data_IF_282204760972
#
_entry.id   IF_282204760972
#
_cell.length_a   1.000
_cell.length_b   1.000
_cell.length_c   1.000
_cell.angle_alpha   90.00
_cell.angle_beta   90.00
_cell.angle_gamma   90.00
#
_symmetry.space_group_name_H-M   'P 1'
#
loop_
_entity.id
_entity.type
_entity.pdbx_description
1 polymer ?
#
# COMPACT_ATOMS: atom_id res chain seq x y z
N UNK A 1 28.16 -16.11 19.17
CA UNK A 1 26.24 -16.24 18.53
C UNK A 1 25.50 -15.93 18.99
N UNK A 2 25.45 -15.84 20.66
CA UNK A 2 24.04 -15.18 21.06
C UNK A 2 24.07 -13.47 21.05
N UNK A 3 24.98 -12.87 20.96
CA UNK A 3 24.95 -11.35 20.58
C UNK A 3 24.61 -11.00 19.03
N UNK A 4 24.96 -11.37 18.10
CA UNK A 4 24.16 -11.59 16.80
C UNK A 4 22.31 -11.67 16.82
N UNK A 5 21.99 -12.07 17.87
CA UNK A 5 20.72 -11.95 18.20
C UNK A 5 19.61 -11.21 18.88
N UNK A 6 20.44 -10.90 20.08
CA UNK A 6 20.30 -9.69 20.81
C UNK A 6 19.69 -8.36 20.43
N UNK A 7 20.19 -8.12 18.85
CA UNK A 7 19.86 -6.66 18.20
C UNK A 7 18.46 -7.02 17.55
N UNK A 8 18.12 -8.00 17.58
CA UNK A 8 16.96 -8.34 16.94
C UNK A 8 15.51 -8.42 17.63
N UNK A 9 15.90 -9.39 18.74
CA UNK A 9 14.64 -9.20 20.05
C UNK A 9 14.20 -7.98 20.73
N UNK A 10 14.88 -6.83 20.52
CA UNK A 10 15.42 -5.78 20.90
C UNK A 10 14.33 -5.02 20.04
N UNK A 11 13.93 -5.25 18.94
CA UNK A 11 13.23 -4.39 17.73
C UNK A 11 11.66 -4.12 18.82
N UNK A 12 10.86 -3.06 18.29
CA UNK A 12 9.68 -2.88 19.19
C UNK A 12 8.67 -3.71 18.41
N UNK A 13 8.45 -4.13 17.70
CA UNK A 13 7.80 -5.04 17.45
C UNK A 13 7.81 -6.47 17.02
N UNK A 14 9.49 -7.10 17.83
CA UNK A 14 9.88 -8.51 17.87
C UNK A 14 8.74 -9.37 18.33
N UNK A 15 8.22 -10.50 17.64
CA UNK A 15 7.32 -11.32 17.96
C UNK A 15 6.26 -10.58 17.84
N UNK A 16 5.68 -9.59 17.39
CA UNK A 16 4.00 -9.31 17.31
C UNK A 16 3.61 -10.19 15.86
N UNK A 17 2.50 -10.40 15.59
CA UNK A 17 1.71 -10.70 14.44
C UNK A 17 1.02 -9.73 14.34
N UNK A 18 1.32 -8.99 12.99
CA UNK A 18 0.55 -7.77 12.57
C UNK A 18 -0.45 -8.29 10.97
N UNK A 19 -1.54 -8.07 11.22
CA UNK A 19 -2.01 -8.52 10.15
C UNK A 19 -2.35 -6.83 9.00
N UNK A 20 -2.27 -6.86 7.98
CA UNK A 20 -2.10 -5.90 6.93
C UNK A 20 -3.56 -6.27 5.72
N UNK A 21 -4.25 -5.31 5.89
CA UNK A 21 -5.05 -5.61 4.97
C UNK A 21 -5.27 -4.71 3.27
N UNK A 22 -4.38 -3.88 3.31
CA UNK A 22 -4.59 -3.08 1.72
C UNK A 22 -4.48 -3.99 0.86
N UNK A 23 -4.74 -3.88 -0.38
CA UNK A 23 -4.22 -4.22 -2.07
C UNK A 23 -2.34 -4.46 -1.84
N UNK A 24 -1.92 -5.38 -2.71
CA UNK A 24 -0.23 -5.78 -2.46
C UNK A 24 0.13 -5.19 -3.89
N UNK A 25 0.04 -4.13 -4.54
CA UNK A 25 0.57 -3.34 -4.81
C UNK A 25 1.03 -1.54 -4.36
N UNK A 26 0.03 -1.56 -3.42
CA UNK A 26 0.08 -1.00 -2.28
C UNK A 26 0.25 -1.49 -1.46
N UNK A 27 0.76 -2.19 0.28
CA UNK A 27 1.60 -2.59 0.95
C UNK A 27 3.06 -2.79 1.37
N UNK A 28 4.26 -2.75 0.06
CA UNK A 28 5.20 -3.37 -0.08
C UNK A 28 6.15 -2.32 1.45
N UNK A 29 5.85 -1.15 0.94
CA UNK A 29 6.42 -0.65 1.89
C UNK A 29 6.05 -0.53 3.45
N UNK A 30 5.17 -0.70 3.77
CA UNK A 30 4.57 -0.86 5.06
C UNK A 30 4.94 -2.34 5.39
N UNK A 31 4.57 -2.92 4.74
CA UNK A 31 5.40 -4.20 4.98
C UNK A 31 6.32 -4.72 5.14
N UNK A 32 7.67 -4.37 4.60
CA UNK A 32 8.90 -3.70 5.00
C UNK A 32 9.11 -3.61 6.04
N UNK A 33 8.76 -2.08 6.15
CA UNK A 33 9.03 -1.33 7.42
C UNK A 33 8.39 -2.22 8.71
N UNK A 34 7.78 -2.92 8.87
CA UNK A 34 7.37 -3.80 10.05
C UNK A 34 7.35 -4.88 10.30
N UNK A 35 8.57 -5.59 8.69
CA UNK A 35 9.16 -6.47 8.95
C UNK A 35 10.54 -6.37 9.55
N UNK A 36 11.25 -4.62 9.00
CA UNK A 36 12.22 -4.47 9.29
C UNK A 36 12.11 -4.12 11.00
N UNK A 37 11.36 -3.75 11.73
CA UNK A 37 11.06 -3.39 12.99
C UNK A 37 10.65 -4.64 13.79
N UNK A 38 11.57 -6.13 13.10
CA UNK A 38 10.83 -7.23 13.74
C UNK A 38 9.66 -8.06 14.06
N UNK A 39 8.96 -7.80 13.21
CA UNK A 39 6.98 -8.18 12.92
C UNK A 39 6.76 -9.36 12.20
N UNK A 40 5.91 -10.18 12.27
CA UNK A 40 5.38 -11.04 11.73
C UNK A 40 4.28 -10.66 10.74
N UNK A 41 4.63 -10.45 9.28
CA UNK A 41 3.39 -9.75 8.68
C UNK A 41 2.60 -10.58 8.14
N UNK A 42 1.36 -10.32 8.09
CA UNK A 42 0.61 -11.53 7.84
C UNK A 42 -0.33 -10.07 6.30
N UNK A 43 -0.28 -10.65 5.21
CA UNK A 43 -1.25 -9.77 4.35
C UNK A 43 -2.56 -10.73 3.92
N UNK A 44 -3.42 -9.92 3.90
CA UNK A 44 -4.63 -10.48 3.22
C UNK A 44 -5.40 -9.01 2.66
N UNK A 45 -5.25 -9.10 1.53
CA UNK A 45 -5.63 -8.33 0.99
C UNK A 45 -7.49 -7.96 0.88
N UNK A 46 -8.02 -7.37 1.06
CA UNK A 46 -9.68 -7.36 1.29
C UNK A 46 -9.72 -6.33 0.23
N UNK A 47 -9.52 -5.29 -0.49
CA UNK A 47 -9.67 -4.88 -1.55
C UNK A 47 -8.92 -4.67 -2.91
N UNK A 48 -9.56 -5.48 -4.04
CA UNK A 48 -8.96 -5.25 -5.43
C UNK A 48 -9.25 -3.80 -6.38
N UNK A 49 -8.45 -3.69 -7.11
CA UNK A 49 -8.38 -2.39 -7.78
C UNK A 49 -8.42 -3.08 -8.88
N UNK A 50 -9.89 -2.46 -10.05
CA UNK A 50 -9.83 -3.11 -11.03
C UNK A 50 -10.19 -2.50 -12.21
N UNK A 51 -9.71 -2.56 -13.40
CA UNK A 51 -9.71 -1.30 -14.58
C UNK A 51 -11.25 -0.92 -14.79
N UNK A 52 -11.80 0.10 -14.77
CA UNK A 52 -13.59 0.36 -15.27
C UNK A 52 -13.78 -0.13 -16.28
N UNK A 53 -14.72 -0.76 -16.38
CA UNK A 53 -15.48 -1.44 -18.22
C UNK A 53 -15.69 -0.60 -19.06
N UNK A 54 -16.02 0.64 -18.83
CA UNK A 54 -16.83 1.75 -19.15
C UNK A 54 -15.54 3.12 -19.10
N UNK A 55 -14.82 4.20 -19.47
CA UNK A 55 -14.33 5.53 -19.11
C UNK A 55 -14.68 6.34 -20.17
N UNK A 56 -16.05 6.36 -20.32
CA UNK A 56 -16.74 6.84 -21.50
C UNK A 56 -16.65 8.37 -20.87
N UNK A 57 -17.21 8.75 -19.45
CA UNK A 57 -17.14 9.78 -18.86
C UNK A 57 -16.16 10.46 -18.21
N UNK A 58 -14.78 9.64 -18.42
CA UNK A 58 -13.45 10.14 -17.90
C UNK A 58 -13.18 11.00 -19.25
N UNK A 59 -13.35 9.82 -20.39
CA UNK A 59 -12.83 10.58 -21.87
C UNK A 59 -13.84 11.78 -22.33
N UNK A 60 -14.45 11.92 -21.71
CA UNK A 60 -15.52 13.29 -21.68
C UNK A 60 -14.94 14.30 -20.82
N UNK A 61 -14.87 14.18 -19.72
CA UNK A 61 -14.68 14.77 -18.74
C UNK A 61 -12.75 15.32 -19.47
N UNK A 62 -12.24 14.31 -19.98
CA UNK A 62 -10.71 14.50 -20.26
C UNK A 62 -10.65 15.73 -21.87
N UNK A 63 -11.76 15.74 -22.50
CA UNK A 63 -12.04 16.39 -23.92
C UNK A 63 -12.51 17.69 -23.52
N UNK A 64 -12.58 18.39 -22.43
CA UNK A 64 -13.16 19.35 -21.41
C UNK A 64 -12.05 20.58 -20.61
N UNK A 65 -11.10 19.53 -20.25
CA UNK A 65 -10.23 19.62 -19.21
C UNK A 65 -9.56 21.40 -19.57
N UNK A 66 -9.98 21.98 -20.87
CA UNK A 66 -9.26 22.88 -21.09
C UNK A 66 -10.08 24.19 -20.07
N UNK A 67 -11.44 23.92 -19.73
CA UNK A 67 -12.53 24.24 -19.15
C UNK A 67 -12.28 24.34 -17.39
N UNK A 68 -11.37 23.59 -16.95
CA UNK A 68 -11.65 23.59 -15.65
C UNK A 68 -10.00 24.27 -14.77
N UNK A 69 -10.79 24.77 -13.90
CA UNK A 69 -9.84 25.31 -13.40
C UNK A 69 -8.49 25.11 -12.13
N UNK A 70 -8.91 22.75 -11.95
CA UNK A 70 -7.63 22.55 -11.59
C UNK A 70 -8.21 20.87 -11.79
N UNK A 71 -6.68 19.95 -11.53
CA UNK A 71 -6.91 18.92 -11.53
C UNK A 71 -6.27 18.59 -10.26
N UNK A 72 -6.67 17.56 -9.29
CA UNK A 72 -6.23 16.94 -8.27
C UNK A 72 -6.42 15.33 -8.14
N UNK A 73 -5.47 14.70 -8.05
CA UNK A 73 -5.24 13.30 -7.67
C UNK A 73 -4.84 13.10 -6.77
N UNK A 74 -6.06 11.95 -5.84
CA UNK A 74 -6.34 11.48 -4.75
C UNK A 74 -5.44 10.75 -4.34
N UNK A 75 -5.02 9.54 -4.64
CA UNK A 75 -4.46 8.21 -4.21
C UNK A 75 -3.52 7.63 -5.99
N UNK A 76 -2.91 6.90 -5.52
CA UNK A 76 -1.41 6.38 -6.25
C UNK A 76 -2.11 4.82 -6.24
N UNK A 77 -3.40 4.47 -7.25
CA UNK A 77 -3.43 3.19 -6.97
C UNK A 77 -2.17 2.47 -8.31
N UNK A 78 -1.45 1.94 -8.26
CA UNK A 78 -0.22 1.27 -9.28
C UNK A 78 -1.44 -0.13 -9.40
N UNK A 79 -1.31 -0.19 -10.66
CA UNK A 79 -1.75 -1.50 -11.85
C UNK A 79 -0.42 -2.43 -10.95
#
# INVERSE_FOLDING_TARGET
>A
MREQINWYEQKPLFGKNILVTRSPNQSPALSNFLQNEAANVIEIPTIEITPLSDNTTLDFALSHLKNMTGLFFLDQCSR
#
